data_IF_231187514015
#
_entry.id   IF_231187514015
#
_cell.length_a   1.000
_cell.length_b   1.000
_cell.length_c   1.000
_cell.angle_alpha   90.00
_cell.angle_beta   90.00
_cell.angle_gamma   90.00
#
_symmetry.space_group_name_H-M   'P 1'
#
loop_
_entity.id
_entity.type
_entity.pdbx_description
1 polymer ?
#
# COMPACT_ATOMS: atom_id res chain seq x y z
N UNK A 1 -14.07 22.50 -20.13
CA UNK A 1 -14.67 21.49 -21.31
C UNK A 1 -14.50 20.35 -20.03
N UNK A 2 -15.07 20.16 -18.74
CA UNK A 2 -14.87 19.00 -17.36
C UNK A 2 -16.54 18.72 -17.79
N UNK A 3 -17.22 18.02 -18.34
CA UNK A 3 -18.45 17.33 -18.13
C UNK A 3 -18.13 16.11 -19.15
N UNK A 4 -18.72 15.10 -18.05
CA UNK A 4 -18.93 13.67 -19.09
C UNK A 4 -18.34 12.60 -18.46
N UNK A 5 -18.09 12.20 -17.48
CA UNK A 5 -16.92 10.59 -17.20
C UNK A 5 -17.58 10.39 -15.41
N UNK A 6 -19.15 10.54 -15.36
CA UNK A 6 -19.63 10.03 -13.85
C UNK A 6 -20.85 9.58 -14.01
N UNK A 7 -21.06 8.65 -14.74
CA UNK A 7 -22.20 7.21 -14.85
C UNK A 7 -22.33 6.04 -14.79
N UNK A 8 -21.05 5.49 -14.13
CA UNK A 8 -20.63 3.87 -12.90
C UNK A 8 -21.17 3.57 -11.92
N UNK A 9 -21.95 3.44 -11.44
CA UNK A 9 -22.05 2.83 -9.93
C UNK A 9 -21.64 1.93 -9.80
N UNK A 10 -20.29 1.75 -9.54
CA UNK A 10 -19.81 0.36 -8.85
C UNK A 10 -18.82 1.08 -7.63
N UNK A 11 -18.58 0.41 -6.36
CA UNK A 11 -17.75 0.52 -5.45
C UNK A 11 -16.73 1.68 -5.50
N UNK A 12 -16.32 1.78 -6.57
CA UNK A 12 -15.34 2.61 -7.17
C UNK A 12 -15.32 4.12 -7.41
N UNK A 13 -16.47 4.58 -7.77
CA UNK A 13 -16.72 6.24 -8.17
C UNK A 13 -16.09 6.77 -6.44
N UNK A 14 -16.22 6.17 -5.87
CA UNK A 14 -16.11 7.32 -4.54
C UNK A 14 -14.64 7.60 -4.03
N UNK A 15 -13.50 6.82 -4.97
CA UNK A 15 -12.35 7.43 -4.94
C UNK A 15 -11.64 8.37 -5.87
N UNK A 16 -12.25 8.72 -7.03
CA UNK A 16 -12.63 9.66 -8.47
C UNK A 16 -13.93 10.99 -7.88
N UNK A 17 -14.75 10.62 -6.71
CA UNK A 17 -15.78 11.58 -6.87
C UNK A 17 -14.75 12.78 -6.10
N UNK A 18 -15.56 13.71 -6.28
CA UNK A 18 -15.14 15.60 -5.35
C UNK A 18 -15.08 14.92 -4.28
N UNK A 19 -15.86 13.83 -3.80
CA UNK A 19 -15.45 13.27 -2.21
C UNK A 19 -14.29 12.88 -1.81
N UNK A 20 -13.91 13.94 -1.04
CA UNK A 20 -12.50 13.36 -0.19
C UNK A 20 -12.51 11.98 0.47
N UNK A 21 -11.00 11.61 0.65
CA UNK A 21 -11.53 9.55 1.31
C UNK A 21 -11.60 9.93 2.91
N UNK A 22 -12.62 9.35 2.89
CA UNK A 22 -13.48 9.61 5.03
C UNK A 22 -12.23 9.20 5.61
N UNK A 23 -11.59 9.25 5.84
CA UNK A 23 -10.45 9.40 6.79
C UNK A 23 -9.19 10.48 6.70
N UNK A 24 -9.21 11.28 5.41
CA UNK A 24 -7.78 11.58 5.12
C UNK A 24 -6.63 10.83 4.97
N UNK A 25 -6.78 10.03 4.62
CA UNK A 25 -5.49 9.22 4.36
C UNK A 25 -4.94 9.03 3.23
N UNK A 26 -5.94 9.59 2.35
CA UNK A 26 -5.00 9.74 0.73
C UNK A 26 -5.39 10.99 0.17
N UNK A 27 -4.82 11.16 -1.00
CA UNK A 27 -4.38 12.59 -1.24
C UNK A 27 -3.63 12.30 -3.21
N UNK A 28 -4.55 12.48 -3.77
CA UNK A 28 -4.40 11.97 -5.23
C UNK A 28 -3.77 13.75 -6.01
N UNK A 29 -2.85 14.39 -6.70
CA UNK A 29 -2.53 14.95 -7.43
C UNK A 29 -1.93 14.78 -9.67
N UNK A 30 -2.70 15.23 -9.91
CA UNK A 30 -2.10 14.99 -11.28
C UNK A 30 -1.61 16.84 -11.92
N UNK A 31 -0.38 16.74 -12.09
CA UNK A 31 0.52 17.48 -12.60
C UNK A 31 0.85 17.43 -14.73
N UNK A 32 1.23 18.19 -15.17
CA UNK A 32 1.54 17.68 -16.79
C UNK A 32 2.23 16.71 -17.08
N UNK A 33 3.39 16.68 -15.90
CA UNK A 33 4.24 15.70 -15.97
C UNK A 33 4.68 14.45 -15.22
N UNK A 34 3.72 14.70 -14.45
CA UNK A 34 3.69 13.49 -13.18
C UNK A 34 2.56 13.48 -12.63
N UNK A 35 2.34 12.44 -11.87
CA UNK A 35 1.41 12.22 -10.69
C UNK A 35 1.67 12.25 -9.58
N UNK A 36 1.13 12.61 -8.61
CA UNK A 36 1.52 12.28 -6.91
C UNK A 36 0.32 12.12 -6.00
N UNK A 37 1.34 10.85 -5.48
CA UNK A 37 -0.27 10.41 -4.47
C UNK A 37 0.97 10.88 -2.86
N UNK A 38 -0.15 11.17 -2.18
CA UNK A 38 0.48 11.05 -0.53
C UNK A 38 -0.20 10.45 0.31
N UNK A 39 -0.28 9.55 1.16
CA UNK A 39 -0.89 8.76 1.87
C UNK A 39 -0.31 8.94 3.52
N UNK A 40 -1.03 8.43 4.21
CA UNK A 40 -0.78 8.31 5.45
C UNK A 40 -1.34 6.76 5.96
N UNK A 41 -1.04 6.02 5.99
CA UNK A 41 -1.41 4.53 5.59
C UNK A 41 -1.44 3.65 6.97
N UNK A 42 -3.40 3.36 6.91
CA UNK A 42 -3.46 2.85 8.17
C UNK A 42 -1.96 1.81 8.96
N UNK A 43 -1.99 2.11 10.44
CA UNK A 43 -1.35 1.52 11.02
C UNK A 43 -2.22 -0.42 11.09
N UNK A 44 -1.15 -1.17 11.66
CA UNK A 44 -2.20 -2.63 11.79
C UNK A 44 -2.32 -2.68 13.04
N UNK A 45 -2.34 -1.91 14.17
CA UNK A 45 -2.64 -2.29 15.24
C UNK A 45 -1.77 -3.58 16.00
N UNK A 46 -2.77 -4.10 17.34
CA UNK A 46 -2.59 -5.17 17.46
C UNK A 46 -3.83 -6.12 17.41
N UNK A 47 -4.82 -6.02 17.23
CA UNK A 47 -6.10 -6.73 16.66
C UNK A 47 -5.95 -6.99 15.69
N UNK A 48 -7.25 -8.35 15.26
CA UNK A 48 -7.05 -9.28 14.05
C UNK A 48 -8.01 -7.76 12.51
N UNK A 49 -9.07 -6.96 13.39
CA UNK A 49 -9.91 -5.68 13.01
C UNK A 49 -8.99 -5.19 12.38
N UNK A 50 -8.02 -4.58 12.72
CA UNK A 50 -6.90 -3.86 12.24
C UNK A 50 -5.87 -4.27 11.56
N UNK A 51 -5.81 -5.20 11.19
CA UNK A 51 -4.79 -6.18 10.18
C UNK A 51 -5.96 -6.17 9.13
N UNK A 52 -6.98 -6.70 9.20
CA UNK A 52 -8.30 -6.82 7.94
C UNK A 52 -8.60 -5.73 7.46
N UNK A 53 -8.23 -4.59 7.96
CA UNK A 53 -8.71 -3.27 8.02
C UNK A 53 -7.38 -2.56 7.08
N UNK A 54 -6.31 -3.22 7.47
CA UNK A 54 -4.85 -2.78 6.49
C UNK A 54 -4.98 -3.44 5.00
N UNK A 55 -5.39 -4.69 5.33
CA UNK A 55 -5.76 -5.50 4.30
C UNK A 55 -6.46 -5.31 3.21
N UNK A 56 -7.39 -4.43 3.45
CA UNK A 56 -8.86 -4.19 2.72
C UNK A 56 -8.20 -2.44 1.97
N UNK A 57 -7.33 -1.94 2.74
CA UNK A 57 -6.46 -0.37 2.52
C UNK A 57 -5.42 -0.56 1.04
N UNK A 58 -4.47 -1.59 1.69
CA UNK A 58 -3.79 -2.36 0.31
C UNK A 58 -4.73 -3.04 -0.80
N UNK A 59 -5.46 -3.33 -0.74
CA UNK A 59 -6.49 -3.89 -2.33
C UNK A 59 -6.80 -3.08 -2.89
N UNK A 60 -7.62 -1.70 -1.97
CA UNK A 60 -8.18 -0.90 -3.21
C UNK A 60 -7.05 0.52 -3.50
N UNK A 61 -5.82 0.54 -2.68
CA UNK A 61 -4.69 1.13 -3.07
C UNK A 61 -4.37 0.65 -4.65
N UNK A 62 -3.83 -0.82 -4.22
CA UNK A 62 -3.76 -1.58 -6.13
C UNK A 62 -4.99 -1.50 -6.84
N UNK A 63 -6.06 -1.97 -6.64
CA UNK A 63 -7.03 -1.16 -7.38
C UNK A 63 -6.75 0.27 -8.32
N UNK A 64 -7.15 0.66 -7.49
CA UNK A 64 -6.83 2.24 -7.98
C UNK A 64 -5.48 2.54 -9.13
N UNK A 65 -4.31 1.99 -8.63
CA UNK A 65 -3.19 2.01 -9.53
C UNK A 65 -3.38 1.26 -10.58
N UNK A 66 -4.48 0.33 -10.60
CA UNK A 66 -4.51 -0.76 -11.57
C UNK A 66 -5.54 0.14 -12.64
N UNK A 67 -6.40 0.79 -12.08
CA UNK A 67 -7.39 1.98 -12.78
C UNK A 67 -6.79 3.11 -13.41
N UNK A 68 -5.85 3.67 -12.78
CA UNK A 68 -4.72 4.64 -13.26
C UNK A 68 -4.11 4.36 -14.10
N UNK A 69 -3.54 3.13 -14.13
CA UNK A 69 -2.80 2.51 -15.31
C UNK A 69 -3.62 2.61 -16.48
N UNK A 70 -4.63 1.77 -16.62
CA UNK A 70 -5.19 1.69 -17.71
C UNK A 70 -5.86 2.96 -18.35
N UNK A 71 -6.02 4.10 -17.16
CA UNK A 71 -6.22 5.69 -18.09
C UNK A 71 -5.49 6.07 -18.78
N UNK A 72 -4.15 5.80 -17.98
CA UNK A 72 -3.18 6.60 -18.92
C UNK A 72 -2.82 5.26 -19.92
N UNK A 73 -2.50 4.20 -20.49
CA UNK A 73 -2.84 3.13 -21.25
C UNK A 73 -4.07 4.24 -22.35
N UNK A 74 -5.16 4.09 -21.88
CA UNK A 74 -6.21 4.77 -23.29
C UNK A 74 -5.65 5.91 -23.53
N UNK A 75 -4.90 7.07 -22.71
CA UNK A 75 -4.69 8.22 -23.19
C UNK A 75 -3.07 8.32 -23.71
N UNK A 76 -2.82 7.17 -24.06
CA UNK A 76 -1.49 6.50 -24.66
C UNK A 76 -0.18 7.46 -23.80
N UNK A 77 -0.22 7.82 -22.65
CA UNK A 77 0.71 8.30 -21.76
C UNK A 77 1.21 7.28 -20.84
N UNK A 78 1.46 6.33 -20.88
CA UNK A 78 2.17 5.24 -20.30
C UNK A 78 3.80 5.56 -19.54
N UNK A 79 4.08 6.20 -20.26
CA UNK A 79 5.33 6.25 -19.78
C UNK A 79 5.43 7.42 -18.47
N UNK A 80 4.29 7.70 -18.02
CA UNK A 80 4.11 9.27 -16.87
C UNK A 80 4.29 8.36 -15.44
N UNK A 81 5.16 9.34 -15.19
CA UNK A 81 5.95 8.75 -13.88
C UNK A 81 4.81 9.31 -12.77
N UNK A 82 5.11 7.97 -11.43
CA UNK A 82 4.27 8.40 -10.31
C UNK A 82 5.38 8.64 -9.48
N UNK A 83 5.12 9.65 -8.36
CA UNK A 83 5.37 9.59 -7.21
C UNK A 83 4.46 9.38 -6.41
N UNK A 84 4.91 8.11 -5.71
CA UNK A 84 4.10 7.65 -4.10
C UNK A 84 5.01 8.28 -2.78
N UNK A 85 4.56 8.99 -2.39
CA UNK A 85 5.54 9.33 -0.65
C UNK A 85 4.58 9.35 0.27
N UNK A 86 4.41 9.33 1.68
CA UNK A 86 3.96 9.40 2.95
C UNK A 86 4.36 8.88 4.07
N UNK A 87 3.78 8.47 5.07
CA UNK A 87 3.98 7.80 6.00
C UNK A 87 3.15 6.16 5.65
N UNK A 88 3.76 5.32 5.29
CA UNK A 88 3.45 3.95 4.60
C UNK A 88 2.96 3.22 5.73
N UNK A 89 3.21 3.30 6.59
CA UNK A 89 3.31 2.42 7.94
C UNK A 89 3.33 0.64 7.79
N UNK A 90 4.95 0.84 7.08
CA UNK A 90 5.34 -0.35 7.18
C UNK A 90 7.08 -0.19 6.84
N UNK A 91 7.92 -1.16 7.76
CA UNK A 91 9.27 -1.49 7.33
C UNK A 91 9.16 -2.74 6.13
N UNK A 92 9.76 -2.31 5.38
CA UNK A 92 9.82 -3.38 4.14
C UNK A 92 10.40 -4.35 4.16
N UNK A 93 12.01 -4.39 5.22
CA UNK A 93 12.91 -5.16 5.50
C UNK A 93 12.85 -5.05 6.63
N UNK A 94 13.69 -6.00 7.67
CA UNK A 94 14.92 -5.62 9.00
C UNK A 94 15.18 -4.59 9.25
N UNK A 95 16.33 -4.31 8.18
CA UNK A 95 17.48 -3.71 8.16
C UNK A 95 16.04 -1.87 8.06
N UNK A 96 14.99 -1.71 7.94
CA UNK A 96 14.24 -0.69 7.86
C UNK A 96 14.31 -0.22 9.19
N UNK A 97 14.10 -0.89 10.35
CA UNK A 97 13.62 -1.60 11.42
C UNK A 97 14.94 -1.35 12.42
N UNK A 98 15.21 -0.42 13.86
CA UNK A 98 16.38 -0.61 14.54
C UNK A 98 15.97 -1.30 15.59
N UNK A 99 14.84 -2.49 15.79
CA UNK A 99 14.49 -3.51 17.01
C UNK A 99 14.41 -5.02 16.24
N UNK A 100 15.09 -5.15 15.11
CA UNK A 100 15.24 -6.06 14.30
C UNK A 100 15.74 -7.30 15.80
N UNK A 101 14.75 -8.57 16.07
CA UNK A 101 15.48 -9.68 17.06
C UNK A 101 15.53 -10.95 16.23
N UNK A 102 16.64 -11.52 15.54
CA UNK A 102 16.58 -12.85 15.04
C UNK A 102 16.85 -13.87 16.37
N UNK A 103 15.36 -14.50 16.69
CA UNK A 103 15.25 -15.28 17.37
C UNK A 103 15.69 -16.68 16.87
N UNK A 104 17.05 -17.13 17.58
CA UNK A 104 17.18 -18.74 17.24
C UNK A 104 15.90 -19.33 17.90
N UNK A 105 15.48 -20.11 17.28
CA UNK A 105 14.74 -20.71 17.57
C UNK A 105 15.51 -22.73 17.97
N UNK A 106 15.75 -23.29 19.34
CA UNK A 106 16.32 -23.75 19.88
C UNK A 106 15.41 -25.54 18.89
N UNK A 107 15.94 -26.18 18.03
CA UNK A 107 15.77 -27.29 17.55
C UNK A 107 16.06 -27.84 18.83
N UNK A 108 14.89 -28.40 19.40
CA UNK A 108 15.46 -29.57 20.04
C UNK A 108 15.72 -31.03 19.51
N UNK A 109 16.74 -30.92 19.20
CA UNK A 109 17.71 -32.35 19.09
C UNK A 109 18.92 -31.45 18.75
N UNK A 110 19.89 -32.63 19.80
CA UNK A 110 21.55 -32.40 20.16
C UNK A 110 21.93 -32.74 18.38
N UNK A 111 22.81 -31.61 18.06
CA UNK A 111 23.91 -32.09 17.27
C UNK A 111 23.58 -31.74 15.45
N UNK A 112 24.62 -31.00 15.00
CA UNK A 112 24.74 -29.61 13.96
C UNK A 112 23.78 -28.83 13.73
N UNK A 113 24.22 -27.53 14.07
CA UNK A 113 23.75 -26.50 14.07
C UNK A 113 24.19 -26.02 12.35
N UNK A 114 23.21 -25.95 11.90
CA UNK A 114 23.18 -25.00 10.64
C UNK A 114 21.82 -23.92 10.89
N UNK A 115 21.86 -22.98 11.67
CA UNK A 115 21.26 -21.84 11.91
C UNK A 115 20.82 -21.14 10.55
N UNK A 116 19.91 -21.46 9.80
CA UNK A 116 19.38 -20.47 8.87
C UNK A 116 18.47 -19.46 9.75
N UNK A 117 19.21 -18.30 9.88
CA UNK A 117 18.61 -16.99 10.36
C UNK A 117 16.89 -17.02 9.76
N UNK A 118 15.59 -17.66 10.88
CA UNK A 118 14.00 -17.08 10.57
C UNK A 118 14.35 -15.99 10.89
N UNK A 119 13.93 -15.58 9.54
CA UNK A 119 13.73 -13.85 9.45
C UNK A 119 11.78 -14.25 9.99
N UNK A 120 11.57 -13.31 11.16
CA UNK A 120 10.28 -13.82 11.40
C UNK A 120 9.88 -12.05 10.64
N UNK A 121 8.90 -12.48 9.38
CA UNK A 121 8.69 -11.11 8.70
C UNK A 121 6.88 -10.77 10.03
N UNK A 122 7.72 -10.31 11.65
CA UNK A 122 7.07 -9.05 12.30
C UNK A 122 6.55 -7.50 11.05
N UNK A 123 5.53 -7.80 10.59
CA UNK A 123 4.51 -6.78 10.04
C UNK A 123 4.23 -6.86 8.89
N UNK A 124 4.10 -8.14 8.08
CA UNK A 124 3.42 -8.31 7.01
C UNK A 124 2.60 -9.73 6.29
N UNK A 125 1.61 -10.22 7.28
CA UNK A 125 0.75 -11.08 6.87
C UNK A 125 -0.19 -10.94 5.38
#
# INVERSE_FOLDING_TARGET
>A
KTSQLTKNNGKFGKLLAPDHHPQGRFQFFSFPDCDLIQTYVPNNGTKEESFQRRRDWDKEMKEFLKHRRLILEKANHTNRPLLWCGDMNVAKDHRDGTHWEEKCHKSGDGNTATTKPIIYEWWTD
#
